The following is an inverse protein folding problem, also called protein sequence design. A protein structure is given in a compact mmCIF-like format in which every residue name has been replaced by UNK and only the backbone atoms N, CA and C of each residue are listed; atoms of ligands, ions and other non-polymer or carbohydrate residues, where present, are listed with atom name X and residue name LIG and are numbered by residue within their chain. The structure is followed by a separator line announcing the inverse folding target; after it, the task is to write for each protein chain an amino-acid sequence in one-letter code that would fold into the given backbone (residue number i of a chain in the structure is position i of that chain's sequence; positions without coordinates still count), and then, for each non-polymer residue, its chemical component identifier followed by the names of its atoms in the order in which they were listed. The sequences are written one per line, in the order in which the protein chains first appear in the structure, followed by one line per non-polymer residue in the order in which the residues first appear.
data_IF_082998161630
#
_entry.id   IF_082998161630
#
_cell.length_a   1.000
_cell.length_b   1.000
_cell.length_c   1.000
_cell.angle_alpha   90.00
_cell.angle_beta   90.00
_cell.angle_gamma   90.00
#
_symmetry.space_group_name_H-M   'P 1'
#
loop_
_entity.id
_entity.type
_entity.pdbx_description
1 polymer ?
#
# COMPACT_ATOMS: atom_id res chain seq x y z
N UNK A 1 3.58 -4.92 -19.13
CA UNK A 1 4.55 -5.25 -17.78
C UNK A 1 5.47 -4.21 -18.07
N UNK A 2 6.53 -4.57 -19.11
CA UNK A 2 7.93 -4.66 -19.43
C UNK A 2 8.34 -2.75 -18.99
N UNK A 3 7.88 -1.58 -19.41
CA UNK A 3 8.15 -0.38 -18.91
C UNK A 3 8.22 -0.14 -17.50
N UNK A 4 6.95 -1.08 -16.69
CA UNK A 4 6.46 -0.71 -15.64
C UNK A 4 7.46 -1.70 -14.64
N UNK A 5 8.01 -2.81 -15.21
CA UNK A 5 8.51 -3.35 -14.27
C UNK A 5 9.34 -3.31 -13.57
N UNK A 6 10.62 -2.21 -13.57
CA UNK A 6 11.34 -1.52 -12.85
C UNK A 6 11.17 -0.84 -11.66
N UNK A 7 9.98 -0.30 -11.80
CA UNK A 7 9.10 0.41 -11.18
C UNK A 7 8.25 -0.39 -10.03
N UNK A 8 7.59 -1.72 -10.33
CA UNK A 8 6.99 -2.50 -9.36
C UNK A 8 8.16 -3.14 -8.72
N UNK A 9 9.53 -3.52 -9.16
CA UNK A 9 10.16 -3.68 -8.55
C UNK A 9 10.86 -3.30 -7.07
N UNK A 10 10.90 -1.67 -7.85
CA UNK A 10 11.12 -0.79 -6.31
C UNK A 10 10.38 -0.64 -5.21
N UNK A 11 9.39 -0.92 -5.45
CA UNK A 11 7.99 -0.45 -4.66
C UNK A 11 6.92 -1.19 -4.27
N UNK A 12 7.19 -2.68 -4.73
CA UNK A 12 6.19 -4.07 -4.61
C UNK A 12 6.66 -5.63 -4.56
N UNK A 13 8.03 -5.28 -3.74
CA UNK A 13 8.73 -6.38 -4.01
C UNK A 13 8.16 -8.12 -3.29
N UNK A 14 8.04 -9.07 -3.41
CA UNK A 14 8.34 -10.11 -2.69
C UNK A 14 9.24 -9.93 -1.87
N UNK A 15 9.05 -10.39 -0.32
CA UNK A 15 9.26 -10.68 0.85
C UNK A 15 9.82 -12.31 1.25
N UNK A 16 9.17 -13.13 0.18
CA UNK A 16 9.16 -14.38 0.81
C UNK A 16 9.86 -15.50 -0.74
N UNK A 17 10.11 -14.46 -1.76
CA UNK A 17 10.23 -15.55 -2.82
C UNK A 17 10.76 -14.65 -4.26
N UNK A 18 10.26 -14.78 -5.11
CA UNK A 18 10.36 -14.27 -6.82
C UNK A 18 9.69 -13.19 -6.96
N UNK A 19 9.65 -12.11 -7.04
CA UNK A 19 8.73 -10.50 -7.41
C UNK A 19 7.79 -11.44 -8.55
N UNK A 20 8.32 -11.63 -10.28
CA UNK A 20 7.50 -11.66 -11.15
C UNK A 20 6.30 -12.98 -10.79
N UNK A 21 6.98 -14.04 -9.86
CA UNK A 21 5.30 -14.60 -9.52
C UNK A 21 4.50 -14.71 -8.69
N UNK A 22 5.03 -13.64 -7.66
CA UNK A 22 4.20 -12.80 -6.39
C UNK A 22 3.13 -11.65 -7.58
N UNK A 23 3.96 -10.97 -8.65
CA UNK A 23 2.78 -9.79 -8.95
C UNK A 23 2.25 -10.91 -9.97
N UNK A 24 2.69 -11.96 -10.60
CA UNK A 24 1.56 -13.03 -11.51
C UNK A 24 0.28 -13.30 -10.46
N UNK A 25 0.85 -13.85 -9.45
CA UNK A 25 -0.48 -14.04 -8.19
C UNK A 25 -1.48 -13.02 -7.99
N UNK A 26 -0.69 -11.44 -7.57
CA UNK A 26 -1.82 -10.66 -7.50
C UNK A 26 -2.68 -10.27 -8.46
N UNK A 27 -2.15 -10.26 -10.24
CA UNK A 27 -3.01 -10.53 -11.08
C UNK A 27 -4.11 -11.49 -11.63
N UNK A 28 -3.35 -12.81 -11.41
CA UNK A 28 -4.28 -13.91 -11.69
C UNK A 28 -5.19 -13.21 -10.69
N UNK A 29 -5.41 -13.43 -9.16
CA UNK A 29 -6.18 -13.81 -8.17
C UNK A 29 -6.99 -12.29 -7.80
N UNK A 30 -6.61 -11.37 -8.41
CA UNK A 30 -6.95 -10.03 -7.69
C UNK A 30 -7.72 -8.70 -8.86
N UNK A 31 -6.33 -8.63 -9.81
CA UNK A 31 -6.34 -7.95 -10.50
C UNK A 31 -7.36 -8.49 -12.07
N UNK A 32 -7.42 -9.36 -12.60
CA UNK A 32 -8.52 -10.03 -13.41
C UNK A 32 -9.40 -9.70 -12.83
N UNK A 33 -10.28 -9.08 -11.75
CA UNK A 33 -11.51 -9.06 -11.17
C UNK A 33 -11.61 -7.72 -11.82
N UNK A 34 -11.05 -6.73 -11.96
CA UNK A 34 -11.25 -5.36 -12.31
C UNK A 34 -11.70 -4.85 -13.64
N UNK A 35 -11.88 -5.80 -14.27
CA UNK A 35 -12.01 -5.18 -15.78
C UNK A 35 -11.07 -4.25 -16.41
N UNK A 36 -9.74 -4.43 -15.95
CA UNK A 36 -8.50 -3.53 -16.66
C UNK A 36 -7.94 -4.06 -17.19
N UNK A 37 -6.68 -3.71 -18.12
CA UNK A 37 -5.72 -4.69 -18.32
C UNK A 37 -4.79 -4.70 -17.27
N UNK A 38 -3.68 -5.95 -17.43
CA UNK A 38 -2.39 -6.16 -16.51
C UNK A 38 -1.94 -4.97 -16.43
N UNK A 39 -1.31 -3.91 -17.38
CA UNK A 39 -1.04 -2.94 -17.99
C UNK A 39 -1.43 -1.65 -16.88
N UNK A 40 -2.87 -1.34 -17.17
CA UNK A 40 -3.77 -0.55 -16.34
C UNK A 40 -3.56 -0.52 -14.64
N UNK A 41 -3.53 -2.26 -14.41
CA UNK A 41 -3.89 -2.41 -12.81
C UNK A 41 -2.87 -2.31 -12.21
N UNK A 42 -1.16 -2.53 -12.58
CA UNK A 42 -0.18 -2.17 -12.21
C UNK A 42 0.12 -0.59 -12.26
N UNK A 43 0.30 0.40 -13.38
CA UNK A 43 0.39 1.61 -13.46
C UNK A 43 -0.82 2.04 -12.64
N UNK A 44 -1.50 2.06 -12.19
CA UNK A 44 -2.77 2.85 -11.18
C UNK A 44 -2.09 2.58 -9.87
N UNK A 45 -1.76 0.84 -9.39
CA UNK A 45 -1.50 0.55 -7.91
C UNK A 45 -0.16 1.12 -8.23
N UNK A 46 0.82 1.48 -8.87
CA UNK A 46 1.95 2.48 -8.96
C UNK A 46 1.68 3.79 -8.53
N UNK A 47 0.59 4.32 -9.07
CA UNK A 47 0.19 5.92 -9.34
C UNK A 47 -0.25 5.82 -7.52
N UNK A 48 -1.31 5.08 -6.97
CA UNK A 48 -1.92 4.88 -5.65
C UNK A 48 -1.04 5.04 -4.61
N UNK A 49 0.11 4.01 -4.90
CA UNK A 49 1.00 3.92 -3.72
C UNK A 49 1.89 5.03 -3.65
N UNK A 50 2.57 5.84 -4.79
CA UNK A 50 3.16 6.98 -4.79
C UNK A 50 2.43 8.35 -4.39
N UNK A 51 1.16 8.32 -4.63
CA UNK A 51 -0.03 9.58 -4.43
C UNK A 51 -0.18 9.31 -2.80
N UNK A 52 -0.37 8.28 -2.23
CA UNK A 52 -0.26 7.95 -1.14
C UNK A 52 0.46 8.27 -0.20
N UNK A 53 1.83 7.71 -0.28
CA UNK A 53 3.38 7.56 0.01
C UNK A 53 2.91 8.14 2.09
N UNK A 54 2.74 6.29 2.44
CA UNK A 54 2.39 6.63 4.08
C UNK A 54 3.46 6.81 4.45
N UNK A 55 4.64 6.41 4.54
CA UNK A 55 5.64 5.99 5.11
C UNK A 55 6.74 7.19 5.14
N UNK A 56 6.46 8.44 4.29
CA UNK A 56 6.99 9.75 4.41
C UNK A 56 6.23 10.60 5.76
N UNK A 57 4.55 10.69 5.20
CA UNK A 57 3.75 11.16 5.94
C UNK A 57 3.50 10.71 7.77
N UNK A 58 3.97 9.49 7.81
CA UNK A 58 4.03 9.26 8.96
C UNK A 58 5.21 9.49 9.57
N UNK A 59 6.45 9.43 8.94
CA UNK A 59 7.97 10.24 9.19
C UNK A 59 7.71 11.75 9.62
N UNK A 60 6.55 12.33 8.96
CA UNK A 60 6.64 14.14 8.82
C UNK A 60 6.04 14.33 10.50
N UNK A 61 5.27 13.01 11.18
CA UNK A 61 4.62 12.99 12.24
C UNK A 61 4.84 12.19 13.25
N UNK A 62 6.50 12.04 13.21
CA UNK A 62 7.46 11.19 14.32
C UNK A 62 7.20 10.05 14.53
N UNK A 63 6.19 9.39 13.15
CA UNK A 63 5.48 7.84 13.95
C UNK A 63 6.70 7.00 13.31
N UNK A 64 8.20 6.62 13.56
CA UNK A 64 8.76 6.08 12.83
C UNK A 64 9.51 4.26 13.17
N UNK A 65 9.76 3.41 12.42
CA UNK A 65 10.20 2.14 13.51
C UNK A 65 10.86 2.15 14.30
N UNK A 66 10.63 1.88 15.24
CA UNK A 66 12.16 1.27 16.48
C UNK A 66 11.68 2.56 17.84
N UNK A 67 10.88 3.21 17.72
CA UNK A 67 11.01 4.25 18.62
C UNK A 67 10.13 3.91 19.89
N UNK A 68 9.67 2.67 20.10
CA UNK A 68 8.62 2.30 21.25
C UNK A 68 6.84 1.98 20.42
N UNK A 69 6.67 1.57 21.25
CA UNK A 69 4.72 1.61 21.31
C UNK A 69 4.36 2.84 20.91
N UNK A 70 3.30 2.57 19.79
CA UNK A 70 2.58 3.98 19.24
C UNK A 70 1.10 3.28 19.27
N UNK A 71 0.62 4.74 19.65
CA UNK A 71 -1.33 4.13 20.13
C UNK A 71 -1.72 4.03 18.63
N UNK A 72 -2.66 3.06 18.49
CA UNK A 72 -2.81 2.78 16.92
C UNK A 72 -4.01 4.22 16.62
N UNK A 73 -4.46 4.68 17.13
CA UNK A 73 -4.98 5.86 16.91
C UNK A 73 -4.36 6.84 16.47
N UNK A 74 -3.31 6.95 17.15
CA UNK A 74 -1.97 8.49 16.56
C UNK A 74 -2.04 7.76 15.25
N UNK A 75 -1.83 6.28 14.70
CA UNK A 75 -1.52 6.25 13.33
C UNK A 75 -2.77 6.51 12.44
N UNK A 76 -3.50 5.99 13.15
CA UNK A 76 -5.15 5.78 12.14
C UNK A 76 -5.44 7.65 11.75
N UNK A 77 -5.08 8.21 12.89
CA UNK A 77 -5.26 10.01 12.43
C UNK A 77 -4.81 10.86 11.57
N UNK A 78 -3.00 10.30 12.18
CA UNK A 78 -2.15 10.72 11.28
C UNK A 78 -2.23 10.30 9.24
N UNK A 79 -2.65 8.85 9.22
CA UNK A 79 -2.61 8.96 7.67
C UNK A 79 -4.83 9.91 7.50
N UNK A 80 -5.59 9.67 8.15
CA UNK A 80 -6.65 9.95 8.21
C UNK A 80 -6.71 11.72 7.64
N UNK A 81 -5.71 12.00 8.40
CA UNK A 81 -5.60 13.66 7.80
C UNK A 81 -4.92 13.95 6.20
N UNK A 82 -4.25 13.26 5.68
CA UNK A 82 -3.74 13.47 4.53
C UNK A 82 -4.49 12.79 3.50
N UNK A 83 -5.24 12.00 4.19
CA UNK A 83 -5.92 11.17 2.48
C UNK A 83 -7.42 11.84 2.48
N UNK A 84 -7.32 13.18 3.20
CA UNK A 84 -8.37 13.78 2.73
C UNK A 84 -9.49 13.69 3.55
N UNK A 85 -9.16 12.87 4.65
CA UNK A 85 -10.61 12.44 6.12
C UNK A 85 -10.95 11.08 5.99
N UNK A 86 -9.97 10.22 5.22
CA UNK A 86 -10.24 8.66 5.10
C UNK A 86 -9.42 7.93 5.97
N UNK A 87 -10.17 7.23 6.86
CA UNK A 87 -9.76 6.54 7.70
C UNK A 87 -9.41 4.95 7.28
N UNK A 88 -7.82 5.15 7.48
CA UNK A 88 -7.39 3.81 6.73
C UNK A 88 -7.69 2.33 7.74
N UNK A 89 -7.78 0.89 7.01
CA UNK A 89 -7.41 -0.26 7.99
C UNK A 89 -6.14 -0.11 8.58
N UNK A 90 -6.21 -0.49 9.58
CA UNK A 90 -4.42 -1.33 10.18
C UNK A 90 -4.88 -2.60 10.34
N UNK A 91 -3.94 -3.71 9.81
CA UNK A 91 -3.41 -5.14 10.21
C UNK A 91 -2.28 -4.83 11.13
N UNK A 92 -2.40 -5.40 12.22
CA UNK A 92 -1.43 -5.53 12.84
C UNK A 92 -0.65 -7.38 13.27
N UNK A 93 0.33 -7.54 13.53
CA UNK A 93 0.70 -8.79 14.45
C UNK A 93 -0.20 -9.04 15.41
N UNK A 94 -0.94 -9.87 15.96
CA UNK A 94 -0.92 -10.32 17.41
C UNK A 94 -0.40 -10.40 18.47
N UNK A 95 1.05 -10.86 17.79
CA UNK A 95 1.67 -11.53 19.34
C UNK A 95 2.80 -10.22 19.31
N UNK A 96 2.99 -9.57 18.61
CA UNK A 96 4.20 -8.55 18.67
C UNK A 96 3.46 -7.05 19.16
N UNK A 97 2.42 -6.85 18.39
CA UNK A 97 1.48 -5.55 18.11
C UNK A 97 2.52 -4.32 17.10
N UNK A 98 3.12 -5.32 15.96
CA UNK A 98 4.12 -4.54 15.24
C UNK A 98 3.03 -4.36 14.29
N UNK A 99 2.67 -3.07 13.48
CA UNK A 99 2.10 -2.91 12.14
C UNK A 99 2.57 -3.39 11.18
N UNK A 100 1.61 -4.34 10.34
CA UNK A 100 1.68 -5.32 9.35
C UNK A 100 1.56 -4.48 8.02
N UNK A 101 0.32 -3.98 7.84
CA UNK A 101 -0.18 -3.39 6.55
C UNK A 101 -1.14 -2.53 6.88
N UNK A 102 -1.58 -1.85 5.93
CA UNK A 102 -2.17 0.04 5.82
C UNK A 102 -2.61 -0.51 4.81
N UNK A 103 -4.20 -0.50 4.86
CA UNK A 103 -5.35 -0.65 4.02
C UNK A 103 -5.67 0.95 3.88
N UNK A 104 -5.71 1.23 2.43
CA UNK A 104 -6.48 1.91 1.43
C UNK A 104 -7.93 2.29 0.96
N UNK A 105 -8.99 2.51 1.04
CA UNK A 105 -10.22 2.39 0.14
C UNK A 105 -10.13 3.30 -1.24
N UNK A 106 -10.45 2.91 -2.03
CA UNK A 106 -10.40 4.20 -3.63
C UNK A 106 -12.03 3.48 -4.15
N UNK A 107 -12.57 4.81 -4.74
CA UNK A 107 -14.04 4.78 -5.09
C UNK A 107 -13.41 4.07 -6.65
N UNK A 108 -14.47 3.49 -7.41
CA UNK A 108 -14.61 3.09 -8.48
C UNK A 108 -14.45 4.09 -9.45
N UNK A 109 -15.13 5.26 -9.15
CA UNK A 109 -15.22 6.79 -9.94
C UNK A 109 -14.00 7.31 -9.89
N UNK A 110 -13.05 6.87 -9.08
CA UNK A 110 -11.33 7.74 -8.93
C UNK A 110 -11.04 6.65 -9.81
N UNK A 111 -11.22 6.84 -11.33
CA UNK A 111 -10.09 6.82 -12.39
C UNK A 111 -8.93 7.99 -12.35
N UNK A 112 -7.89 7.79 -12.07
CA UNK A 112 -7.08 8.70 -12.23
C UNK A 112 -7.16 9.82 -13.50
#
# INVERSE_FOLDING_TARGET
LDPLKPGIANVWPSLTGNDFGFWTHEWTVHGTCSTMTAYDYFKLALDLYAKSNIKDLLQKKNITPGKGPINRKDIEDAIKVATGGLAPQLSCDQNSGNLLEVRLCFDTSTNP
#
